data_IF_594022348675
#
_entry.id   IF_594022348675
#
_cell.length_a   1.000
_cell.length_b   1.000
_cell.length_c   1.000
_cell.angle_alpha   90.00
_cell.angle_beta   90.00
_cell.angle_gamma   90.00
#
_symmetry.space_group_name_H-M   'P 1'
#
loop_
_entity.id
_entity.type
_entity.pdbx_description
1 polymer ?
#
# COMPACT_ATOMS: atom_id res chain seq x y z
N UNK A 1 28.16 16.92 26.74
CA UNK A 1 26.76 16.23 27.66
C UNK A 1 25.41 16.36 26.92
N UNK A 2 25.55 17.41 25.84
CA UNK A 2 24.13 17.36 25.16
C UNK A 2 23.87 17.08 23.38
N UNK A 3 24.82 16.16 23.32
CA UNK A 3 25.16 15.90 21.86
C UNK A 3 24.69 14.52 21.84
N UNK A 4 24.79 13.44 22.84
CA UNK A 4 24.29 12.42 22.80
C UNK A 4 22.76 12.20 22.91
N UNK A 5 21.78 13.01 23.63
CA UNK A 5 20.19 13.17 23.12
C UNK A 5 20.03 13.82 22.22
N UNK A 6 21.00 14.72 20.89
CA UNK A 6 20.39 15.23 19.90
C UNK A 6 20.56 13.85 18.86
N UNK A 7 21.56 12.74 19.20
CA UNK A 7 21.71 11.74 18.35
C UNK A 7 21.04 10.76 18.67
N UNK A 8 20.54 10.45 19.74
CA UNK A 8 18.91 9.71 19.93
C UNK A 8 18.10 10.15 19.23
N UNK A 9 17.94 11.10 19.37
CA UNK A 9 16.60 12.23 18.74
C UNK A 9 16.42 11.68 17.23
N UNK A 10 17.48 11.91 16.63
CA UNK A 10 17.50 11.84 15.14
C UNK A 10 17.66 10.15 14.49
N UNK A 11 17.62 9.83 15.26
CA UNK A 11 18.19 8.06 15.55
C UNK A 11 17.01 7.32 15.23
N UNK A 12 15.46 8.01 16.29
CA UNK A 12 14.40 7.77 16.64
C UNK A 12 14.02 8.42 15.56
N UNK A 13 13.77 9.53 15.38
CA UNK A 13 13.51 9.56 14.20
C UNK A 13 13.81 9.48 12.73
N UNK A 14 14.15 8.37 12.82
CA UNK A 14 15.16 7.47 11.61
C UNK A 14 14.46 6.05 11.63
N UNK A 15 14.35 5.94 12.24
CA UNK A 15 13.57 4.61 13.12
C UNK A 15 12.20 4.60 12.83
N UNK A 16 11.90 3.95 11.62
CA UNK A 16 10.58 3.23 11.03
C UNK A 16 9.90 4.33 9.88
N UNK A 17 10.34 4.58 8.93
CA UNK A 17 9.46 4.80 7.41
C UNK A 17 9.20 3.30 7.15
N UNK A 18 8.49 2.42 7.90
CA UNK A 18 7.97 1.62 7.69
C UNK A 18 6.64 1.83 6.16
N UNK A 19 7.20 1.07 4.93
CA UNK A 19 5.86 1.23 3.82
C UNK A 19 5.16 0.13 4.44
N UNK A 20 3.97 0.89 3.89
CA UNK A 20 3.03 -0.29 3.54
C UNK A 20 2.43 -0.63 2.21
N UNK A 21 2.02 -1.92 1.57
CA UNK A 21 1.94 -2.39 0.56
C UNK A 21 0.46 -2.71 0.85
N UNK A 22 -0.60 -2.53 -0.61
CA UNK A 22 -2.06 -2.74 -0.55
C UNK A 22 -2.00 -4.08 -1.80
N UNK A 23 -1.87 -5.16 -1.34
CA UNK A 23 -1.76 -6.52 -1.92
C UNK A 23 -3.25 -6.94 -2.43
N UNK A 24 -3.53 -7.03 -3.76
CA UNK A 24 -5.17 -7.33 -4.74
C UNK A 24 -4.91 -8.56 -5.34
N UNK A 25 -5.66 -9.65 -5.66
CA UNK A 25 -5.49 -10.39 -7.25
C UNK A 25 -6.89 -10.84 -7.56
N UNK A 26 -6.49 -11.76 -8.83
CA UNK A 26 -7.47 -12.12 -9.40
C UNK A 26 -8.91 -10.92 -9.55
N UNK A 27 -8.87 -9.96 -9.58
CA UNK A 27 -9.88 -9.00 -9.67
C UNK A 27 -10.61 -9.73 -11.29
N UNK A 28 -10.22 -10.02 -11.93
CA UNK A 28 -10.54 -10.16 -13.40
C UNK A 28 -12.11 -9.44 -13.60
N UNK A 29 -11.48 -8.17 -13.76
CA UNK A 29 -12.61 -6.93 -14.14
C UNK A 29 -11.89 -6.81 -14.87
N UNK A 30 -12.87 -6.20 -16.21
CA UNK A 30 -14.45 -6.15 -16.58
C UNK A 30 -15.08 -7.81 -16.62
N UNK A 31 -14.12 -9.20 -17.11
CA UNK A 31 -14.59 -10.66 -17.40
C UNK A 31 -15.22 -11.18 -16.57
N UNK A 32 -14.99 -11.12 -15.46
CA UNK A 32 -15.94 -11.65 -13.99
C UNK A 32 -16.73 -10.67 -13.04
N UNK A 33 -15.99 -9.59 -13.11
CA UNK A 33 -17.11 -9.01 -12.41
C UNK A 33 -16.56 -7.14 -12.99
N UNK A 34 -17.72 -6.29 -12.80
CA UNK A 34 -17.96 -5.32 -13.45
C UNK A 34 -17.20 -4.26 -12.59
N UNK A 35 -16.82 -4.55 -11.80
CA UNK A 35 -16.16 -3.35 -10.94
C UNK A 35 -15.55 -3.98 -9.55
N UNK A 36 -14.18 -3.06 -9.41
CA UNK A 36 -13.52 -3.52 -8.13
C UNK A 36 -14.56 -2.86 -7.16
N UNK A 37 -14.70 -3.92 -5.76
CA UNK A 37 -15.68 -2.80 -4.43
C UNK A 37 -15.36 -1.55 -4.24
N UNK A 38 -16.11 -0.35 -4.26
CA UNK A 38 -15.96 1.06 -3.73
C UNK A 38 -14.91 0.96 -1.86
N UNK A 39 -15.10 -0.47 -1.14
CA UNK A 39 -14.49 -0.46 0.17
C UNK A 39 -13.08 -0.74 -0.22
N UNK A 40 -12.53 -1.53 -1.09
CA UNK A 40 -11.11 -1.79 -1.43
C UNK A 40 -10.67 -0.51 -1.58
N UNK A 41 -11.15 0.36 -2.41
CA UNK A 41 -10.54 1.80 -2.38
C UNK A 41 -10.29 2.80 -1.18
N UNK A 42 -11.28 2.65 -0.44
CA UNK A 42 -10.74 3.07 1.15
C UNK A 42 -10.24 2.50 1.67
N UNK A 43 -9.59 0.85 2.02
CA UNK A 43 -9.22 0.32 2.65
C UNK A 43 -7.29 0.42 1.75
N UNK A 44 -7.42 0.48 0.87
CA UNK A 44 -6.29 0.95 0.10
C UNK A 44 -6.06 2.88 -0.13
N UNK A 45 -6.25 3.37 0.67
CA UNK A 45 -6.31 4.86 0.69
C UNK A 45 -5.46 5.48 0.97
N UNK A 46 -4.25 4.81 1.91
CA UNK A 46 -3.08 4.94 2.87
C UNK A 46 -2.33 4.53 2.72
N UNK A 47 -2.23 3.44 1.66
CA UNK A 47 -1.00 2.43 1.12
C UNK A 47 -0.27 3.44 0.87
N UNK A 48 1.27 2.83 0.78
CA UNK A 48 2.38 3.92 -0.19
C UNK A 48 2.20 2.82 -2.01
N UNK A 49 1.73 1.64 -1.93
CA UNK A 49 1.84 0.95 -2.81
C UNK A 49 0.84 0.29 -3.09
N UNK A 50 0.63 -0.59 -3.81
CA UNK A 50 -0.63 -1.11 -4.52
C UNK A 50 -0.44 -2.26 -5.69
N UNK A 51 -0.07 -3.65 -5.24
CA UNK A 51 -0.01 -4.91 -6.24
C UNK A 51 -0.99 -5.19 -6.53
N UNK A 52 -1.07 -5.75 -7.65
CA UNK A 52 -2.27 -6.59 -8.66
C UNK A 52 -1.36 -7.94 -8.92
N UNK A 53 -1.42 -8.81 -8.06
CA UNK A 53 -1.11 -9.79 -8.30
C UNK A 53 -1.64 -11.03 -8.94
N UNK A 54 -2.96 -10.90 -9.94
CA UNK A 54 -3.56 -11.34 -10.48
C UNK A 54 -3.57 -11.20 -11.79
N UNK A 55 -4.33 -11.10 -12.98
CA UNK A 55 -4.76 -10.94 -14.27
C UNK A 55 -5.26 -10.02 -14.21
N UNK A 56 -4.30 -8.67 -15.44
CA UNK A 56 -6.11 -7.90 -15.81
C UNK A 56 -6.16 -8.18 -17.46
N UNK A 57 -7.62 -8.23 -17.36
CA UNK A 57 -8.34 -8.79 -18.26
C UNK A 57 -9.19 -7.87 -19.19
N UNK A 58 -9.60 -7.90 -20.57
CA UNK A 58 -10.28 -7.06 -20.95
C UNK A 58 -12.26 -7.55 -21.22
N UNK A 59 -12.54 -7.50 -22.07
CA UNK A 59 -13.85 -8.02 -22.88
C UNK A 59 -13.43 -7.60 -24.14
N UNK A 60 -13.20 -9.07 -25.15
CA UNK A 60 -12.63 -8.78 -26.66
C UNK A 60 -14.02 -8.11 -27.33
#
# INVERSE_FOLDING_TARGET
>A
MTSDLSMISREIANVKASKTVGLISDTHVPSRASCIPKMVFKIFENVDFIIHAGDLVKLD
#
